data_IF_655842941069
#
_entry.id   IF_655842941069
#
_cell.length_a   1.000
_cell.length_b   1.000
_cell.length_c   1.000
_cell.angle_alpha   90.00
_cell.angle_beta   90.00
_cell.angle_gamma   90.00
#
_symmetry.space_group_name_H-M   'P 1'
#
loop_
_entity.id
_entity.type
_entity.pdbx_description
1 polymer ?
#
# COMPACT_ATOMS: atom_id res chain seq x y z
N UNK A 1 -5.03 -9.24 -6.95
CA UNK A 1 -6.16 -9.11 -6.75
C UNK A 1 -6.70 -7.20 -6.51
N UNK A 2 -7.48 -7.30 -7.19
CA UNK A 2 -8.29 -5.54 -7.19
C UNK A 2 -9.35 -6.05 -5.44
N UNK A 3 -9.66 -7.07 -5.43
CA UNK A 3 -10.78 -7.02 -4.37
C UNK A 3 -10.83 -6.89 -2.89
N UNK A 4 -9.65 -6.66 -2.71
CA UNK A 4 -9.29 -5.74 -1.22
C UNK A 4 -8.90 -4.22 -1.84
N UNK A 5 -8.59 -3.78 -3.06
CA UNK A 5 -8.51 -2.63 -3.11
C UNK A 5 -9.55 -1.24 -3.49
N UNK A 6 -9.07 -0.24 -2.74
CA UNK A 6 -10.16 0.84 -3.13
C UNK A 6 -10.39 1.02 -4.20
N UNK A 7 -11.89 0.80 -4.86
CA UNK A 7 -11.76 1.31 -6.93
C UNK A 7 -11.59 2.17 -6.92
N UNK A 8 -10.93 2.53 -8.35
CA UNK A 8 -10.39 3.87 -8.50
C UNK A 8 -9.34 4.22 -8.00
N UNK A 9 -8.18 3.34 -7.32
CA UNK A 9 -7.18 3.39 -6.81
C UNK A 9 -5.99 2.14 -7.42
N UNK A 10 -4.84 3.01 -7.22
CA UNK A 10 -3.48 1.78 -7.56
C UNK A 10 -2.94 1.42 -6.19
N UNK A 11 -2.82 2.16 -5.22
CA UNK A 11 -1.97 2.06 -3.90
C UNK A 11 -2.38 1.42 -2.26
N UNK A 12 -4.33 1.99 -2.25
CA UNK A 12 -4.72 1.91 -1.63
C UNK A 12 -5.46 0.40 -1.07
N UNK A 13 -4.78 -0.14 -0.80
CA UNK A 13 -5.01 -1.66 -0.35
C UNK A 13 -3.95 -2.49 0.39
N UNK A 14 -4.27 -3.81 0.03
CA UNK A 14 -2.80 -4.90 0.48
C UNK A 14 -1.73 -4.39 -0.63
N UNK A 15 -0.87 -3.97 0.19
CA UNK A 15 0.35 -3.46 -0.86
C UNK A 15 -0.56 -2.45 -2.06
N UNK A 16 0.11 -2.61 -3.34
CA UNK A 16 -0.38 -2.08 -4.57
C UNK A 16 -0.08 -2.83 -6.16
N UNK A 17 -1.03 -2.53 -7.22
CA UNK A 17 -0.91 -2.94 -8.24
C UNK A 17 0.02 -1.76 -9.69
N UNK A 18 0.34 -1.22 -9.28
CA UNK A 18 0.96 0.15 -9.96
C UNK A 18 2.42 -0.59 -10.40
N UNK A 19 2.52 -0.52 -11.59
CA UNK A 19 3.62 -1.16 -12.05
C UNK A 19 4.83 0.32 -12.59
N UNK A 20 4.45 1.29 -12.55
CA UNK A 20 5.28 2.42 -12.28
C UNK A 20 4.74 3.82 -11.01
N UNK A 21 5.56 4.13 -10.35
CA UNK A 21 5.53 5.14 -9.78
C UNK A 21 4.79 6.41 -10.34
N UNK A 22 4.66 6.57 -10.96
CA UNK A 22 3.56 7.74 -11.45
C UNK A 22 2.35 7.30 -11.90
N UNK A 23 1.87 5.81 -11.98
CA UNK A 23 0.54 5.27 -12.06
C UNK A 23 -0.46 5.33 -10.94
N UNK A 24 -1.46 6.35 -10.65
CA UNK A 24 -2.36 6.54 -10.00
C UNK A 24 -3.37 6.33 -10.50
N UNK A 25 -4.79 6.10 -9.36
CA UNK A 25 -5.86 6.05 -9.95
C UNK A 25 -6.48 7.38 -10.10
N UNK A 26 -8.09 7.04 -10.22
CA UNK A 26 -9.03 8.02 -10.84
C UNK A 26 -9.21 9.31 -9.15
N UNK A 27 -9.00 8.67 -8.21
CA UNK A 27 -8.79 9.33 -7.01
C UNK A 27 -7.63 9.56 -6.91
N UNK A 28 -6.67 10.17 -7.50
CA UNK A 28 -5.69 10.74 -7.74
C UNK A 28 -4.70 11.41 -6.39
N UNK A 29 -5.80 12.38 -5.73
CA UNK A 29 -5.09 12.58 -4.48
C UNK A 29 -5.01 11.90 -3.20
N UNK A 30 -6.19 10.98 -2.75
CA UNK A 30 -6.05 9.87 -1.99
C UNK A 30 -4.88 8.59 -2.35
N UNK A 31 -4.99 8.23 -3.72
CA UNK A 31 -4.00 7.21 -4.15
C UNK A 31 -2.27 7.59 -3.82
N UNK A 32 -1.91 8.97 -4.15
CA UNK A 32 -0.84 9.74 -3.89
C UNK A 32 0.00 9.29 -2.37
N UNK A 33 -1.10 9.67 -1.66
CA UNK A 33 -1.31 9.63 -0.15
C UNK A 33 -0.98 7.75 0.56
N UNK A 34 -1.82 7.14 -0.14
CA UNK A 34 -1.48 5.49 -0.11
C UNK A 34 -0.19 5.41 -0.56
N UNK A 35 0.34 5.70 -2.23
CA UNK A 35 1.72 5.56 -2.43
C UNK A 35 2.75 6.14 -1.47
N UNK A 36 2.75 7.10 -0.93
CA UNK A 36 3.97 8.02 0.13
C UNK A 36 3.94 6.81 1.28
N UNK A 37 2.71 6.67 1.70
CA UNK A 37 2.26 5.22 2.87
C UNK A 37 3.17 4.07 2.67
N UNK A 38 3.20 3.88 1.65
CA UNK A 38 3.79 2.30 1.30
C UNK A 38 5.13 2.34 0.91
N UNK A 39 5.53 3.66 -0.25
CA UNK A 39 6.90 3.62 -0.23
C UNK A 39 7.77 4.31 0.52
N UNK A 40 7.30 4.79 2.04
CA UNK A 40 7.98 5.80 2.76
C UNK A 40 7.85 5.44 3.91
N UNK A 41 7.30 4.71 4.53
CA UNK A 41 7.15 3.88 5.77
C UNK A 41 8.59 3.40 5.69
N UNK A 42 9.41 3.54 6.85
CA UNK A 42 11.09 3.16 7.70
C UNK A 42 10.52 1.78 8.65
N UNK A 43 9.39 1.88 8.77
CA UNK A 43 9.19 0.21 9.99
C UNK A 43 7.47 0.03 9.34
N UNK A 44 7.79 -1.12 8.92
CA UNK A 44 6.57 -1.90 8.89
C UNK A 44 6.85 -3.48 8.83
N UNK A 45 5.77 -3.99 9.54
CA UNK A 45 5.41 -5.66 9.49
C UNK A 45 4.65 -6.36 8.77
N UNK A 46 4.66 -7.41 7.74
CA UNK A 46 3.59 -8.13 7.03
C UNK A 46 3.43 -8.74 7.93
N UNK A 47 1.80 -9.36 7.47
CA UNK A 47 1.03 -9.82 8.44
C UNK A 47 1.25 -11.32 8.33
N UNK A 48 2.00 -11.83 9.24
CA UNK A 48 2.14 -13.18 9.83
C UNK A 48 4.09 -13.26 9.84
N UNK A 49 4.10 -11.76 10.28
CA UNK A 49 5.86 -11.61 10.18
C UNK A 49 6.52 -11.53 11.53
N UNK A 50 7.48 -11.63 11.79
CA UNK A 50 8.22 -10.77 13.42
C UNK A 50 9.10 -10.16 12.70
N UNK A 51 9.24 -8.45 12.86
CA UNK A 51 10.48 -7.77 13.12
C UNK A 51 10.15 -7.10 14.08
N UNK A 52 11.52 -5.99 14.44
CA UNK A 52 11.67 -5.07 15.90
C UNK A 52 11.43 -6.27 17.06
N UNK A 53 11.65 -7.64 17.54
CA UNK A 53 10.64 -8.01 18.36
C UNK A 53 9.45 -8.18 18.57
N UNK A 54 8.87 -7.51 17.58
CA UNK A 54 7.16 -7.87 17.44
C UNK A 54 6.91 -8.81 16.47
N UNK A 55 5.35 -9.67 16.81
CA UNK A 55 5.06 -10.09 15.71
C UNK A 55 3.59 -9.80 15.29
N UNK A 56 3.31 -9.73 14.07
CA UNK A 56 1.88 -9.54 13.51
C UNK A 56 1.24 -10.60 13.38
N UNK A 57 -0.02 -10.76 13.86
CA UNK A 57 -0.77 -11.66 13.49
C UNK A 57 -1.66 -11.58 12.54
#
# INVERSE_FOLDING_TARGET
MEILRVPGTKWCGKGFSATRYSQLGGYTRTDRCCRVHDLRCPYWIGGMERKYELYNW
#
